data_IF_871159565932
#
_entry.id   IF_871159565932
#
_cell.length_a   1.000
_cell.length_b   1.000
_cell.length_c   1.000
_cell.angle_alpha   90.00
_cell.angle_beta   90.00
_cell.angle_gamma   90.00
#
_symmetry.space_group_name_H-M   'P 1'
#
loop_
_entity.id
_entity.type
_entity.pdbx_description
1 polymer ?
#
# COMPACT_ATOMS: atom_id res chain seq x y z
N UNK A 1 -5.78 -16.84 57.07
CA UNK A 1 -5.45 -15.57 57.93
C UNK A 1 -3.63 -15.99 57.61
N UNK A 2 -2.62 -16.77 57.29
CA UNK A 2 -1.55 -16.86 57.05
C UNK A 2 -0.84 -15.98 56.61
N UNK A 3 -0.92 -15.16 55.21
CA UNK A 3 -0.47 -14.66 54.57
C UNK A 3 -0.22 -12.83 55.38
N UNK A 4 -1.53 -12.65 55.93
CA UNK A 4 -2.17 -11.30 56.86
C UNK A 4 -1.14 -11.51 58.33
N UNK A 5 -1.29 -13.06 58.92
CA UNK A 5 0.48 -12.96 59.64
C UNK A 5 1.47 -12.26 59.64
N UNK A 6 2.15 -11.93 58.27
CA UNK A 6 3.25 -11.46 57.87
C UNK A 6 3.23 -10.00 57.46
N UNK A 7 1.91 -9.88 56.54
CA UNK A 7 2.13 -8.61 55.87
C UNK A 7 1.59 -7.59 57.08
N UNK A 8 0.27 -7.98 57.74
CA UNK A 8 -0.60 -6.65 58.86
C UNK A 8 -0.78 -7.72 60.46
N UNK A 9 -0.10 -7.70 61.35
CA UNK A 9 0.17 -8.25 62.41
C UNK A 9 -1.54 -7.51 63.23
N UNK A 10 -1.49 -6.15 63.16
CA UNK A 10 -2.25 -6.01 63.92
C UNK A 10 -3.82 -6.28 63.81
N UNK A 11 -4.04 -5.88 62.05
CA UNK A 11 -5.15 -6.58 61.83
C UNK A 11 -5.52 -7.94 62.35
N UNK A 12 -4.43 -8.87 61.92
CA UNK A 12 -4.96 -10.49 62.24
C UNK A 12 -5.62 -10.15 63.40
N UNK A 13 -4.60 -9.66 64.47
CA UNK A 13 -5.05 -9.62 65.99
C UNK A 13 -6.31 -9.28 66.38
N UNK A 14 -6.88 -8.16 65.32
CA UNK A 14 -8.26 -7.60 65.47
C UNK A 14 -9.31 -9.06 65.27
N UNK A 15 -9.09 -9.94 64.83
CA UNK A 15 -9.83 -11.06 64.24
C UNK A 15 -9.96 -12.25 65.18
N UNK A 16 -8.46 -12.02 65.53
CA UNK A 16 -8.22 -13.38 66.60
C UNK A 16 -9.22 -13.20 67.66
N UNK A 17 -10.04 -14.33 67.71
CA UNK A 17 -10.57 -14.86 69.38
C UNK A 17 -10.04 -14.82 70.22
N UNK A 18 -10.20 -14.11 71.93
CA UNK A 18 -9.58 -14.32 72.68
C UNK A 18 -9.58 -15.82 73.12
N UNK A 19 -8.25 -16.19 73.98
CA UNK A 19 -8.25 -17.65 74.04
C UNK A 19 -9.29 -17.61 75.02
N UNK A 20 -9.99 -18.84 75.81
CA UNK A 20 -10.62 -19.31 77.05
C UNK A 20 -9.98 -19.82 78.44
N UNK A 21 -9.73 -19.40 79.28
CA UNK A 21 -8.69 -19.90 80.51
C UNK A 21 -9.10 -20.94 80.97
N UNK A 22 -10.49 -21.05 80.46
CA UNK A 22 -11.28 -22.86 81.27
C UNK A 22 -10.96 -23.66 79.98
N UNK A 23 -10.97 -23.89 79.00
CA UNK A 23 -11.08 -24.92 77.44
C UNK A 23 -12.21 -25.07 77.34
N UNK A 24 -13.46 -23.83 77.80
CA UNK A 24 -14.25 -24.12 76.94
C UNK A 24 -14.14 -23.50 75.70
N UNK A 25 -14.87 -24.44 75.19
CA UNK A 25 -15.28 -23.53 73.20
C UNK A 25 -16.11 -22.51 73.05
N UNK A 26 -15.97 -20.99 72.89
CA UNK A 26 -16.83 -20.24 72.67
C UNK A 26 -17.98 -20.48 71.54
N UNK A 27 -19.43 -20.90 71.68
CA UNK A 27 -20.06 -21.09 70.82
C UNK A 27 -21.34 -20.04 70.21
N UNK A 28 -21.36 -19.99 69.09
CA UNK A 28 -22.51 -19.45 68.36
C UNK A 28 -24.06 -19.08 69.47
N UNK A 29 -24.78 -17.99 69.27
CA UNK A 29 -26.11 -17.74 69.18
C UNK A 29 -26.97 -19.32 68.95
N UNK A 30 -26.76 -20.12 68.13
CA UNK A 30 -27.20 -21.18 67.57
C UNK A 30 -26.74 -22.74 68.02
N UNK A 31 -25.42 -22.22 69.20
CA UNK A 31 -24.96 -23.26 69.54
C UNK A 31 -24.06 -24.00 69.05
N UNK A 32 -23.27 -23.09 68.11
CA UNK A 32 -21.98 -24.02 67.02
C UNK A 32 -21.09 -23.49 67.49
N UNK A 33 -19.66 -24.27 67.39
CA UNK A 33 -18.63 -23.78 68.01
C UNK A 33 -17.56 -22.42 67.03
N UNK A 34 -17.06 -21.49 67.74
CA UNK A 34 -17.27 -20.37 67.01
C UNK A 34 -15.52 -20.77 66.28
N UNK A 35 -15.51 -20.87 64.95
CA UNK A 35 -14.38 -20.69 64.13
C UNK A 35 -13.27 -19.94 63.78
N UNK A 36 -12.41 -19.52 63.57
CA UNK A 36 -11.19 -18.63 63.08
C UNK A 36 -11.88 -17.42 63.06
N UNK A 37 -12.58 -17.94 61.41
CA UNK A 37 -13.40 -16.80 60.93
C UNK A 37 -14.62 -15.89 61.27
N UNK A 38 -14.90 -16.58 62.21
CA UNK A 38 -16.34 -15.92 62.95
C UNK A 38 -16.45 -14.33 63.07
N UNK A 39 -15.53 -13.58 63.42
CA UNK A 39 -15.27 -12.08 63.74
C UNK A 39 -15.00 -12.08 62.24
N UNK A 40 -14.79 -12.55 61.32
CA UNK A 40 -14.25 -11.60 60.19
C UNK A 40 -15.57 -11.67 59.33
N UNK A 41 -16.52 -13.26 60.01
CA UNK A 41 -17.84 -13.25 59.21
C UNK A 41 -18.65 -12.20 59.46
N UNK A 42 -18.81 -11.71 60.80
CA UNK A 42 -19.35 -10.93 61.41
C UNK A 42 -19.28 -9.37 61.04
N UNK A 43 -17.72 -9.01 60.91
CA UNK A 43 -17.90 -8.23 60.43
C UNK A 43 -17.88 -7.80 58.98
N UNK A 44 -17.91 -8.62 58.31
CA UNK A 44 -18.40 -8.77 56.73
C UNK A 44 -19.93 -8.39 56.51
N UNK A 45 -20.62 -9.12 57.27
CA UNK A 45 -22.23 -8.79 57.60
C UNK A 45 -22.42 -7.62 58.30
N UNK A 46 -21.77 -6.90 59.25
CA UNK A 46 -22.22 -5.22 59.77
C UNK A 46 -21.55 -4.42 58.69
N UNK A 47 -20.82 -5.15 57.99
CA UNK A 47 -20.90 -3.60 57.10
C UNK A 47 -21.67 -3.36 55.52
N UNK A 48 -22.16 -2.01 55.68
CA UNK A 48 -23.13 -1.89 54.95
C UNK A 48 -22.33 -1.71 53.17
N UNK A 49 -23.30 -2.03 52.55
CA UNK A 49 -22.89 -2.44 51.48
C UNK A 49 -22.49 -1.43 50.11
N UNK A 50 -23.11 -0.56 50.24
CA UNK A 50 -22.21 0.82 49.72
C UNK A 50 -20.83 1.29 50.06
N UNK A 51 -19.99 0.96 51.30
CA UNK A 51 -18.85 1.01 51.80
C UNK A 51 -17.66 0.06 51.14
N UNK A 52 -18.35 -1.58 51.54
CA UNK A 52 -17.78 -2.47 50.97
C UNK A 52 -17.58 -2.31 49.13
N UNK A 53 -18.53 -1.95 48.82
CA UNK A 53 -18.35 -1.70 46.99
C UNK A 53 -17.25 -0.55 46.70
N UNK A 54 -17.52 0.69 47.43
CA UNK A 54 -16.07 1.36 47.44
C UNK A 54 -14.91 1.03 47.70
N UNK A 55 -14.61 0.49 48.81
CA UNK A 55 -13.24 -0.78 49.08
C UNK A 55 -13.11 -1.31 48.28
N UNK A 56 -13.93 -2.51 47.65
CA UNK A 56 -13.70 -3.38 46.11
C UNK A 56 -13.13 -2.42 45.37
N UNK A 57 -14.21 -1.37 44.76
CA UNK A 57 -13.33 -0.53 44.12
C UNK A 57 -11.96 0.21 44.15
N UNK A 58 -11.64 0.50 45.32
CA UNK A 58 -10.57 1.06 45.68
C UNK A 58 -9.11 -0.39 45.44
N UNK A 59 -9.52 -1.30 46.12
CA UNK A 59 -8.79 -2.49 45.61
C UNK A 59 -8.67 -3.41 44.07
N UNK A 60 -9.65 -3.32 43.37
CA UNK A 60 -9.78 -3.49 42.41
C UNK A 60 -8.64 -2.18 41.40
N UNK A 61 -8.37 -0.97 41.39
CA UNK A 61 -8.21 -0.18 40.77
C UNK A 61 -6.23 0.45 41.51
N UNK A 62 -6.32 -0.40 42.34
CA UNK A 62 -5.04 -0.96 42.82
C UNK A 62 -4.21 -2.02 42.49
N UNK A 63 -5.11 -2.98 42.03
CA UNK A 63 -4.88 -4.27 41.35
C UNK A 63 -4.42 -3.77 40.28
N UNK A 64 -5.42 -3.15 39.49
CA UNK A 64 -5.00 -2.85 37.83
C UNK A 64 -3.88 -2.28 37.58
N UNK A 65 -4.24 -0.45 38.83
CA UNK A 65 -2.45 -0.21 38.88
C UNK A 65 -1.15 -1.28 39.16
N UNK A 66 -1.26 -2.10 39.61
CA UNK A 66 -0.15 -2.73 40.04
C UNK A 66 0.49 -3.68 38.71
N UNK A 67 -0.61 -3.95 37.81
CA UNK A 67 -0.91 -4.84 36.78
C UNK A 67 -1.02 -4.16 35.64
N UNK A 68 -0.92 -2.59 35.47
CA UNK A 68 -0.69 -2.18 34.51
C UNK A 68 0.74 -1.63 34.30
N UNK A 69 1.50 -1.43 35.45
CA UNK A 69 2.95 -1.30 36.03
C UNK A 69 3.84 -2.39 35.54
N UNK A 70 3.47 -3.17 35.84
CA UNK A 70 3.82 -4.60 35.59
C UNK A 70 4.03 -4.55 33.98
N UNK A 71 2.88 -4.83 33.27
CA UNK A 71 2.28 -4.80 31.45
C UNK A 71 3.33 -3.48 31.07
N UNK A 72 3.42 -2.30 31.69
CA UNK A 72 4.28 -1.10 31.01
C UNK A 72 5.36 -1.64 30.50
N UNK A 73 5.97 -2.16 31.81
CA UNK A 73 7.27 -2.65 31.68
C UNK A 73 7.77 -3.56 30.82
N UNK A 74 6.92 -4.69 31.09
CA UNK A 74 7.30 -5.70 30.09
C UNK A 74 7.03 -5.33 28.49
N UNK A 75 6.23 -4.42 28.18
CA UNK A 75 5.84 -3.81 26.81
C UNK A 75 7.56 -3.26 26.51
N UNK A 76 7.58 -2.07 27.86
CA UNK A 76 9.11 -1.63 27.23
C UNK A 76 10.40 -2.56 26.84
N UNK A 77 10.37 -3.59 27.73
CA UNK A 77 11.21 -4.75 27.42
C UNK A 77 11.24 -5.34 25.95
N UNK A 78 9.89 -5.79 25.87
CA UNK A 78 10.00 -5.88 24.83
C UNK A 78 10.39 -5.08 23.52
N UNK A 79 9.96 -3.92 23.48
CA UNK A 79 10.18 -3.20 22.23
C UNK A 79 11.83 -2.76 22.13
N UNK A 80 12.46 -2.73 23.86
CA UNK A 80 13.94 -2.91 24.25
C UNK A 80 14.81 -4.15 23.16
N UNK A 81 14.04 -4.84 23.69
CA UNK A 81 14.70 -6.63 22.28
C UNK A 81 14.15 -6.69 21.12
N UNK A 82 12.83 -5.65 20.76
CA UNK A 82 12.83 -6.09 19.06
C UNK A 82 13.91 -4.51 18.85
N UNK A 83 14.22 -3.36 19.09
CA UNK A 83 15.29 -2.40 18.67
C UNK A 83 16.57 -3.33 18.60
N UNK A 84 16.85 -4.33 19.68
CA UNK A 84 18.15 -5.05 19.81
C UNK A 84 18.16 -5.92 17.90
N UNK A 85 17.37 -6.16 18.20
CA UNK A 85 16.72 -7.60 17.09
C UNK A 85 16.75 -6.87 15.55
N UNK A 86 16.35 -5.74 15.17
CA UNK A 86 16.31 -5.38 14.27
C UNK A 86 17.57 -4.35 14.07
N UNK A 87 17.91 -4.07 14.66
CA UNK A 87 19.88 -3.49 15.28
C UNK A 87 20.71 -4.49 14.15
N UNK A 88 20.68 -5.50 14.83
CA UNK A 88 21.40 -6.98 14.69
C UNK A 88 20.97 -7.07 12.92
N UNK A 89 20.16 -7.18 12.62
CA UNK A 89 19.91 -7.39 11.26
C UNK A 89 19.91 -6.71 10.26
N UNK A 90 19.88 -5.21 10.55
CA UNK A 90 20.38 -4.22 9.74
C UNK A 90 22.08 -4.07 10.06
N UNK A 91 22.42 -4.21 10.46
CA UNK A 91 24.06 -4.48 10.54
C UNK A 91 24.29 -5.62 9.81
N UNK A 92 23.50 -6.88 9.72
CA UNK A 92 23.75 -8.06 9.21
C UNK A 92 23.40 -7.51 7.75
N UNK A 93 22.37 -7.10 7.23
CA UNK A 93 22.26 -6.76 6.06
C UNK A 93 23.34 -5.78 5.41
N UNK A 94 23.59 -4.99 5.96
CA UNK A 94 24.41 -3.61 5.49
C UNK A 94 25.68 -4.43 5.32
N UNK A 95 26.07 -5.34 6.10
CA UNK A 95 27.28 -6.14 5.73
C UNK A 95 27.10 -7.19 4.03
N UNK A 96 26.18 -7.38 4.34
CA UNK A 96 25.67 -8.12 3.13
C UNK A 96 25.34 -7.37 1.49
N UNK A 97 25.32 -6.14 1.94
CA UNK A 97 25.10 -5.40 1.06
C UNK A 97 26.74 -4.40 0.47
N UNK A 98 27.30 -4.45 1.23
CA UNK A 98 28.69 -3.82 1.14
C UNK A 98 29.50 -5.30 0.48
N UNK A 99 29.21 -6.48 0.41
CA UNK A 99 29.66 -7.68 -0.51
C UNK A 99 29.52 -7.57 -1.27
N UNK A 100 28.24 -6.90 -2.47
CA UNK A 100 27.78 -7.11 -3.75
C UNK A 100 27.87 -5.86 -4.62
N UNK A 101 28.46 -6.14 -5.61
CA UNK A 101 28.97 -5.26 -6.71
C UNK A 101 28.17 -4.43 -7.45
N UNK A 102 26.49 -5.09 -7.38
CA UNK A 102 25.02 -4.41 -7.95
C UNK A 102 24.18 -4.60 -6.99
N UNK A 103 23.47 -3.53 -6.95
CA UNK A 103 21.80 -3.94 -5.38
C UNK A 103 21.03 -3.03 -6.69
N UNK A 104 20.18 -3.81 -6.78
CA UNK A 104 18.82 -3.79 -7.55
C UNK A 104 17.57 -3.49 -6.50
N UNK A 105 17.08 -2.34 -6.45
CA UNK A 105 15.28 -1.71 -5.81
C UNK A 105 14.91 -0.96 -6.09
N UNK A 106 13.55 -0.98 -6.07
CA UNK A 106 12.91 -0.27 -6.21
C UNK A 106 12.54 1.19 -5.59
N UNK A 107 12.33 2.78 -6.17
CA UNK A 107 12.43 3.78 -5.40
C UNK A 107 11.56 3.99 -4.18
N UNK A 108 10.76 3.16 -3.60
CA UNK A 108 9.99 2.74 -2.41
C UNK A 108 11.25 2.25 -1.49
N UNK A 109 11.72 0.77 -2.16
CA UNK A 109 12.52 0.35 -1.19
C UNK A 109 14.01 0.96 -0.84
N UNK A 110 14.58 1.99 -1.57
CA UNK A 110 15.21 2.45 -1.56
C UNK A 110 15.20 3.92 -0.64
N UNK A 111 14.33 4.15 -0.75
CA UNK A 111 13.51 5.15 0.69
C UNK A 111 13.52 4.71 1.70
N UNK A 112 13.02 3.42 1.59
CA UNK A 112 12.93 2.69 3.16
C UNK A 112 14.05 2.26 3.54
N UNK A 113 15.52 1.71 2.68
CA UNK A 113 16.63 1.15 3.13
C UNK A 113 17.63 1.97 3.06
N UNK A 114 17.36 3.20 3.19
CA UNK A 114 18.10 4.33 2.69
C UNK A 114 19.83 4.64 3.51
N UNK A 115 19.61 3.82 4.87
CA UNK A 115 20.57 4.43 5.81
C UNK A 115 21.62 2.49 5.26
N UNK A 116 20.67 2.05 4.90
CA UNK A 116 21.61 0.24 4.59
C UNK A 116 22.44 1.03 3.13
N UNK A 117 21.40 1.50 2.15
CA UNK A 117 22.44 1.97 1.06
C UNK A 117 23.26 2.92 1.18
N UNK A 118 23.19 3.88 2.26
CA UNK A 118 24.51 4.52 2.77
C UNK A 118 25.62 4.15 2.87
N UNK A 119 25.00 2.56 3.78
CA UNK A 119 26.36 1.96 4.48
C UNK A 119 27.28 1.32 3.67
N UNK A 120 26.18 1.07 2.45
CA UNK A 120 26.61 0.43 1.74
C UNK A 120 27.45 1.10 0.27
N UNK A 121 27.71 2.38 0.46
CA UNK A 121 28.44 3.33 -0.01
C UNK A 121 29.13 3.14 -1.80
N UNK A 122 27.85 2.77 -2.32
CA UNK A 122 27.44 2.47 -3.16
C UNK A 122 28.48 3.96 -4.22
N UNK A 123 29.10 3.99 -5.40
CA UNK A 123 30.27 4.84 -6.06
C UNK A 123 29.46 5.43 -7.12
N UNK A 124 28.42 4.63 -7.85
CA UNK A 124 27.33 4.91 -8.97
C UNK A 124 25.84 4.98 -8.35
N UNK A 125 25.13 5.23 -8.54
CA UNK A 125 23.68 5.58 -8.71
C UNK A 125 22.78 6.03 -9.81
N UNK A 126 22.24 4.75 -10.70
CA UNK A 126 21.54 4.58 -11.55
C UNK A 126 20.07 4.66 -11.14
N UNK A 127 19.77 5.14 -11.73
CA UNK A 127 17.74 5.78 -11.74
C UNK A 127 17.54 5.67 -12.79
N UNK A 128 16.57 4.27 -12.91
CA UNK A 128 15.71 4.25 -14.85
C UNK A 128 14.42 4.88 -14.09
N UNK A 129 13.76 5.13 -14.79
CA UNK A 129 12.24 5.76 -15.42
C UNK A 129 12.11 6.93 -14.47
N UNK A 130 13.52 7.86 -14.14
CA UNK A 130 13.72 9.29 -13.38
C UNK A 130 12.84 10.27 -13.36
N UNK A 131 12.26 10.20 -15.05
CA UNK A 131 11.24 10.83 -14.84
C UNK A 131 9.86 10.96 -13.83
N UNK A 132 9.51 9.73 -13.77
CA UNK A 132 8.23 9.51 -13.08
C UNK A 132 8.89 9.32 -11.36
N UNK A 133 9.87 9.82 -11.00
CA UNK A 133 10.71 9.52 -9.77
C UNK A 133 10.41 10.96 -9.19
N UNK A 134 10.08 10.91 -7.49
CA UNK A 134 10.26 11.90 -6.94
C UNK A 134 11.68 12.30 -6.67
N UNK A 135 11.15 13.77 -6.68
CA UNK A 135 12.71 14.02 -6.68
C UNK A 135 13.42 13.73 -4.97
N UNK A 136 12.25 13.65 -3.82
CA UNK A 136 12.85 13.08 -2.34
C UNK A 136 13.59 12.11 -2.37
N UNK A 137 13.22 10.66 -2.98
CA UNK A 137 13.43 9.65 -3.42
C UNK A 137 15.34 9.45 -4.04
N UNK A 138 15.29 9.99 -5.17
CA UNK A 138 16.50 10.27 -5.69
C UNK A 138 17.44 10.41 -4.61
N UNK A 139 17.13 12.21 -3.69
CA UNK A 139 17.94 12.66 -3.03
C UNK A 139 18.36 11.58 -2.06
N UNK A 140 17.26 11.10 -1.54
CA UNK A 140 17.48 10.03 0.01
C UNK A 140 18.42 8.94 -0.49
N UNK A 141 18.31 8.46 -1.59
CA UNK A 141 19.22 7.66 -2.13
C UNK A 141 20.59 7.75 -2.10
N UNK A 142 21.06 9.12 -2.60
CA UNK A 142 22.15 9.53 -2.88
C UNK A 142 23.04 9.84 -1.90
N UNK A 143 23.78 8.64 -1.15
CA UNK A 143 24.89 8.26 -0.07
C UNK A 143 25.89 9.55 -0.35
N UNK A 144 26.74 9.80 1.19
CA UNK A 144 28.09 10.63 0.59
C UNK A 144 29.41 10.39 -0.27
N UNK A 145 29.12 9.01 -0.95
CA UNK A 145 30.38 8.30 -1.56
C UNK A 145 29.76 8.37 -3.20
N UNK A 146 28.81 8.23 -3.30
CA UNK A 146 27.81 8.40 -4.90
C UNK A 146 28.82 9.40 -5.78
N UNK A 147 29.64 9.48 -6.22
CA UNK A 147 30.11 10.15 -7.04
C UNK A 147 29.81 9.96 -8.86
N UNK A 148 29.20 9.26 -9.15
CA UNK A 148 27.62 9.30 -10.20
C UNK A 148 26.69 9.02 -9.80
N UNK A 149 25.80 10.20 -10.71
CA UNK A 149 24.20 9.33 -10.92
C UNK A 149 23.95 9.80 -12.17
N UNK A 150 23.43 8.69 -12.72
CA UNK A 150 23.05 8.39 -13.94
C UNK A 150 21.60 8.30 -13.99
N UNK A 151 20.53 9.12 -14.37
CA UNK A 151 19.37 9.34 -14.53
C UNK A 151 18.96 9.44 -16.08
N UNK A 152 17.63 7.99 -16.35
CA UNK A 152 17.65 7.23 -17.46
C UNK A 152 16.19 7.77 -17.15
N UNK A 153 15.37 8.70 -17.98
CA UNK A 153 13.99 9.03 -17.93
C UNK A 153 13.47 10.05 -19.29
N UNK A 154 12.09 9.71 -19.39
CA UNK A 154 11.59 10.65 -20.45
C UNK A 154 10.46 12.04 -19.26
N UNK A 155 11.09 13.27 -19.36
CA UNK A 155 10.37 13.80 -18.65
C UNK A 155 8.95 14.74 -19.36
N UNK A 156 9.05 14.31 -20.63
CA UNK A 156 7.51 14.60 -21.09
C UNK A 156 6.61 13.12 -21.23
N UNK A 157 6.92 12.00 -21.02
CA UNK A 157 6.17 11.58 -19.98
C UNK A 157 5.63 11.79 -18.39
N UNK A 158 4.28 10.77 -17.92
CA UNK A 158 4.25 10.62 -16.74
C UNK A 158 4.76 11.41 -15.57
N UNK A 159 4.57 12.10 -14.77
CA UNK A 159 4.95 12.94 -13.73
C UNK A 159 4.68 11.64 -12.54
N UNK A 160 6.14 12.27 -11.43
CA UNK A 160 5.23 11.31 -10.27
C UNK A 160 3.79 11.26 -9.55
N UNK A 161 3.22 10.58 -9.48
CA UNK A 161 1.88 10.49 -8.89
C UNK A 161 1.81 11.41 -7.17
N UNK A 162 1.11 12.20 -7.11
CA UNK A 162 1.32 13.52 -6.04
C UNK A 162 -0.43 13.01 -5.58
N UNK A 163 -0.71 12.88 -3.90
CA UNK A 163 -2.05 12.76 -3.59
C UNK A 163 -3.11 13.81 -4.00
N UNK A 164 -1.97 14.73 -3.42
CA UNK A 164 -2.87 16.21 -3.37
C UNK A 164 -2.15 17.19 -4.52
N UNK A 165 -3.35 17.51 -5.39
CA UNK A 165 -3.33 18.50 -6.60
C UNK A 165 -3.13 19.82 -6.53
N UNK A 166 -3.17 19.69 -5.28
CA UNK A 166 -3.21 21.90 -4.99
C UNK A 166 -1.30 21.97 -4.89
N UNK A 167 -0.82 20.68 -4.68
CA UNK A 167 0.82 20.50 -5.05
C UNK A 167 1.81 20.60 -6.23
N UNK A 168 0.39 19.90 -7.11
CA UNK A 168 1.30 20.00 -9.10
C UNK A 168 1.59 20.76 -9.57
N UNK A 169 2.43 20.89 -10.44
CA UNK A 169 2.67 21.60 -11.38
C UNK A 169 1.61 22.28 -12.38
N UNK A 170 0.65 21.25 -12.74
CA UNK A 170 -0.68 21.36 -12.87
C UNK A 170 -1.65 22.56 -12.90
N UNK A 171 -1.38 23.14 -11.22
CA UNK A 171 -2.17 23.89 -10.36
C UNK A 171 -1.32 25.55 -10.54
N UNK A 172 -0.33 25.51 -10.68
CA UNK A 172 0.77 26.83 -10.94
C UNK A 172 0.87 27.01 -9.80
N UNK A 173 1.01 26.35 -8.12
CA UNK A 173 0.87 27.61 -7.03
C UNK A 173 2.01 26.89 -6.52
N UNK A 174 3.29 27.40 -7.10
CA UNK A 174 4.68 27.31 -6.60
C UNK A 174 5.29 25.93 -6.27
N UNK A 175 4.93 25.22 -6.00
CA UNK A 175 5.13 24.27 -5.37
C UNK A 175 5.52 23.19 -5.88
N UNK A 176 4.82 22.86 -7.19
CA UNK A 176 5.79 22.30 -7.72
C UNK A 176 6.15 20.69 -7.79
N UNK A 177 5.55 19.87 -6.33
CA UNK A 177 6.12 18.73 -5.88
C UNK A 177 6.21 17.29 -6.59
N UNK A 178 5.35 17.60 -8.18
CA UNK A 178 5.17 16.43 -8.82
C UNK A 178 6.48 16.51 -9.63
N UNK A 179 7.45 17.51 -9.33
CA UNK A 179 8.22 18.01 -10.59
C UNK A 179 9.93 17.15 -10.36
N UNK A 180 10.08 16.06 -11.19
CA UNK A 180 11.02 14.76 -10.80
C UNK A 180 12.35 15.89 -10.97
N UNK A 181 13.58 15.01 -9.92
CA UNK A 181 15.21 16.03 -10.07
C UNK A 181 15.14 15.56 -12.11
N UNK A 182 14.93 14.68 -12.46
CA UNK A 182 15.63 14.65 -14.26
C UNK A 182 14.37 15.75 -14.67
N UNK A 183 13.13 16.00 -15.01
CA UNK A 183 12.73 16.81 -16.01
C UNK A 183 12.92 18.23 -15.07
N UNK A 184 13.77 19.03 -13.80
CA UNK A 184 13.94 19.85 -13.29
C UNK A 184 15.39 20.40 -14.13
N UNK A 185 16.57 19.02 -14.04
CA UNK A 185 17.73 19.21 -14.92
C UNK A 185 17.67 19.88 -15.95
N UNK A 186 16.59 19.01 -17.17
CA UNK A 186 16.53 19.30 -18.34
C UNK A 186 16.09 20.74 -18.74
N UNK A 187 15.08 20.37 -17.64
CA UNK A 187 14.44 22.59 -18.01
C UNK A 187 15.39 23.58 -17.54
N UNK A 188 16.82 23.08 -16.69
CA UNK A 188 17.28 24.32 -16.18
C UNK A 188 18.67 23.78 -17.16
N UNK A 189 18.58 23.43 -18.52
CA UNK A 189 19.79 23.04 -19.70
C UNK A 189 21.02 22.39 -18.74
N UNK A 190 20.49 21.53 -18.39
CA UNK A 190 21.92 20.24 -17.95
C UNK A 190 22.06 19.56 -19.15
N UNK A 191 23.46 18.89 -19.44
CA UNK A 191 23.88 18.28 -20.74
C UNK A 191 22.81 17.37 -20.59
N UNK A 192 22.32 16.57 -21.32
CA UNK A 192 21.68 15.37 -21.66
C UNK A 192 21.39 15.34 -22.80
N UNK A 193 21.41 13.79 -22.98
CA UNK A 193 21.80 12.98 -24.57
C UNK A 193 20.54 12.57 -24.19
N UNK A 194 19.53 12.83 -26.04
CA UNK A 194 18.82 12.11 -26.30
C UNK A 194 18.23 10.92 -27.07
N UNK A 195 18.04 9.81 -26.95
CA UNK A 195 17.89 8.78 -27.73
C UNK A 195 16.97 8.61 -28.78
N UNK A 196 17.12 9.51 -30.12
CA UNK A 196 15.95 9.36 -31.33
C UNK A 196 15.53 8.37 -31.85
N UNK A 197 16.21 6.92 -31.53
CA UNK A 197 15.78 6.10 -32.62
C UNK A 197 14.91 4.83 -31.36
N UNK A 198 13.85 5.20 -32.25
CA UNK A 198 12.61 3.89 -31.35
C UNK A 198 12.36 2.62 -32.49
N UNK A 199 12.72 1.25 -31.59
CA UNK A 199 12.62 -0.05 -31.71
C UNK A 199 11.31 -0.93 -31.32
N UNK A 200 10.14 -0.17 -30.85
CA UNK A 200 9.03 -0.64 -30.66
C UNK A 200 7.88 -0.47 -31.37
N UNK A 201 7.74 0.47 -31.86
CA UNK A 201 6.28 0.27 -32.76
C UNK A 201 6.75 0.69 -33.95
N UNK A 202 5.35 0.07 -35.05
CA UNK A 202 5.05 0.53 -36.09
C UNK A 202 5.30 1.71 -37.01
N UNK A 203 6.05 1.87 -37.87
CA UNK A 203 5.89 3.53 -38.21
C UNK A 203 4.67 4.48 -38.63
N UNK A 204 3.39 4.06 -38.71
CA UNK A 204 2.06 4.66 -37.89
C UNK A 204 1.54 5.01 -37.46
N UNK A 205 2.29 4.34 -36.36
CA UNK A 205 2.57 4.80 -34.64
C UNK A 205 2.90 5.81 -34.73
N UNK A 206 4.35 5.49 -34.75
CA UNK A 206 5.30 6.22 -34.66
C UNK A 206 4.99 7.72 -34.95
N UNK A 207 4.22 8.03 -36.24
CA UNK A 207 4.21 9.15 -36.88
C UNK A 207 2.96 9.95 -35.99
N UNK A 208 2.06 8.96 -35.12
CA UNK A 208 1.04 10.09 -34.29
C UNK A 208 2.00 10.31 -33.22
N UNK A 209 2.57 9.77 -32.38
CA UNK A 209 3.33 10.37 -31.61
C UNK A 209 5.10 11.34 -31.75
N UNK A 210 5.62 11.09 -32.93
CA UNK A 210 6.23 12.48 -33.85
C UNK A 210 5.72 13.44 -33.71
N UNK A 211 4.26 13.81 -34.40
CA UNK A 211 3.61 14.31 -34.40
C UNK A 211 3.06 15.30 -33.34
N UNK A 212 3.17 14.73 -32.50
CA UNK A 212 2.33 15.74 -31.16
C UNK A 212 3.43 15.63 -30.14
N UNK A 213 4.48 15.15 -29.97
CA UNK A 213 5.42 15.23 -28.51
C UNK A 213 6.60 14.62 -28.88
N UNK A 214 7.35 13.82 -29.65
CA UNK A 214 8.72 13.75 -30.24
C UNK A 214 9.06 14.55 -31.98
N UNK A 215 8.83 15.49 -32.19
CA UNK A 215 9.61 15.46 -33.59
C UNK A 215 10.76 15.23 -34.17
N UNK A 216 11.91 14.63 -33.21
CA UNK A 216 13.09 14.20 -33.25
C UNK A 216 13.27 12.69 -33.88
N UNK A 217 12.10 11.78 -33.43
CA UNK A 217 11.76 10.45 -33.26
C UNK A 217 11.88 9.64 -34.75
N UNK A 218 13.01 8.81 -34.64
CA UNK A 218 13.47 7.74 -36.01
C UNK A 218 12.75 6.53 -35.40
N UNK A 219 12.65 5.68 -36.28
CA UNK A 219 12.51 4.38 -36.80
C UNK A 219 12.87 3.51 -37.03
N UNK A 220 13.66 2.81 -36.00
CA UNK A 220 14.69 1.81 -36.46
C UNK A 220 14.41 0.78 -37.38
N UNK A 221 15.11 0.29 -38.29
CA UNK A 221 15.11 -0.99 -39.47
C UNK A 221 13.62 -1.83 -39.55
N UNK A 222 14.10 -2.57 -37.74
CA UNK A 222 13.87 -3.40 -37.27
C UNK A 222 11.60 -3.25 -37.21
N UNK A 223 11.64 -2.59 -37.38
CA UNK A 223 9.86 -1.55 -37.27
C UNK A 223 8.98 -1.59 -38.09
N UNK A 224 9.68 -1.90 -39.35
CA UNK A 224 9.60 -1.49 -40.69
C UNK A 224 8.31 -2.59 -41.36
N UNK A 225 8.80 -4.12 -41.23
CA UNK A 225 8.86 -5.37 -41.55
C UNK A 225 7.64 -6.35 -40.85
N UNK A 226 6.97 -5.58 -40.10
CA UNK A 226 6.06 -5.87 -39.04
C UNK A 226 4.83 -6.21 -39.96
N UNK A 227 4.51 -7.90 -39.74
CA UNK A 227 2.65 -8.47 -40.41
C UNK A 227 1.70 -7.14 -39.83
N UNK A 228 0.59 -7.25 -41.04
CA UNK A 228 -0.59 -6.43 -40.49
C UNK A 228 -1.48 -7.05 -39.51
N UNK A 229 -2.39 -6.55 -39.12
CA UNK A 229 -3.13 -6.67 -38.29
C UNK A 229 -4.17 -7.85 -38.64
N UNK A 230 -4.44 -8.55 -38.22
CA UNK A 230 -5.33 -9.71 -39.18
C UNK A 230 -6.83 -9.79 -38.80
N UNK A 231 -7.51 -9.60 -40.26
CA UNK A 231 -8.90 -9.08 -39.96
C UNK A 231 -9.62 -7.81 -39.48
N UNK A 232 -7.84 -6.84 -39.77
CA UNK A 232 -8.45 -5.68 -39.42
C UNK A 232 -8.24 -4.74 -41.53
N UNK A 233 -8.11 -3.66 -41.77
CA UNK A 233 -7.99 -3.13 -42.74
C UNK A 233 -7.11 -2.50 -42.56
N UNK A 234 -6.82 -1.77 -41.06
CA UNK A 234 -5.71 -0.70 -41.04
C UNK A 234 -5.37 -1.06 -39.78
N UNK A 235 -3.63 -0.67 -39.38
CA UNK A 235 -2.95 -1.33 -38.13
C UNK A 235 -3.63 0.22 -37.14
N UNK A 236 -4.33 0.70 -37.60
CA UNK A 236 -4.70 2.05 -36.78
C UNK A 236 -6.02 1.76 -36.74
N UNK A 237 -6.91 2.32 -36.44
CA UNK A 237 -8.73 2.73 -36.43
C UNK A 237 -8.81 3.45 -35.35
N UNK A 238 -9.29 4.48 -35.82
CA UNK A 238 -10.41 5.55 -34.77
C UNK A 238 -11.70 5.04 -34.57
N UNK A 239 -12.25 4.60 -33.83
CA UNK A 239 -13.98 4.80 -33.52
C UNK A 239 -14.27 5.98 -33.42
N UNK A 240 -15.33 6.96 -33.58
CA UNK A 240 -16.13 7.96 -33.42
C UNK A 240 -17.62 7.62 -33.47
N UNK A 241 -18.04 7.71 -31.80
CA UNK A 241 -19.59 7.55 -31.84
C UNK A 241 -20.06 8.88 -31.37
N UNK A 242 -21.37 9.35 -31.29
CA UNK A 242 -22.13 10.21 -30.07
C UNK A 242 -22.77 9.49 -29.55
N UNK A 243 -22.92 8.42 -28.59
CA UNK A 243 -23.57 7.90 -27.51
C UNK A 243 -22.93 8.61 -26.34
N UNK A 244 -23.40 9.36 -24.97
CA UNK A 244 -22.94 9.95 -24.16
C UNK A 244 -22.83 9.30 -23.39
N UNK A 245 -22.33 9.63 -22.74
CA UNK A 245 -21.15 8.60 -21.16
C UNK A 245 -22.56 9.22 -20.53
N UNK A 246 -22.32 7.38 -19.47
CA UNK A 246 -23.98 7.09 -18.53
C UNK A 246 -23.32 7.74 -17.28
N UNK A 247 -24.46 8.92 -16.94
CA UNK A 247 -24.04 9.66 -15.88
C UNK A 247 -24.59 9.26 -14.95
N UNK A 248 -23.79 9.25 -13.51
CA UNK A 248 -24.52 8.81 -12.24
C UNK A 248 -23.37 7.50 -11.83
N UNK A 249 -22.37 7.43 -11.55
CA UNK A 249 -22.10 6.99 -9.76
C UNK A 249 -21.32 7.70 -9.33
N UNK A 250 -21.54 8.22 -8.25
CA UNK A 250 -20.98 8.88 -7.54
C UNK A 250 -20.22 8.17 -6.53
N UNK A 251 -19.05 7.46 -7.53
CA UNK A 251 -17.68 7.24 -6.54
C UNK A 251 -16.72 7.83 -6.24
N UNK A 252 -16.14 8.28 -5.46
CA UNK A 252 -15.49 8.89 -4.93
C UNK A 252 -14.05 8.50 -5.79
N UNK A 253 -13.39 8.78 -6.52
CA UNK A 253 -12.32 8.95 -6.98
C UNK A 253 -11.21 9.30 -5.99
N UNK A 254 -10.85 8.37 -4.68
CA UNK A 254 -9.81 8.62 -3.81
C UNK A 254 -8.64 9.53 -4.07
N UNK A 255 -8.58 9.55 -5.17
CA UNK A 255 -7.18 10.41 -5.74
C UNK A 255 -7.53 11.62 -5.76
N UNK A 256 -8.29 12.37 -4.85
CA UNK A 256 -9.03 13.79 -4.94
C UNK A 256 -10.13 13.85 -3.72
N UNK A 257 -9.38 14.40 -2.85
CA UNK A 257 -10.12 14.98 -1.62
C UNK A 257 -11.50 15.79 -2.33
N UNK A 258 -11.83 16.10 -3.58
CA UNK A 258 -12.75 16.95 -4.36
C UNK A 258 -13.25 17.18 -5.82
N UNK A 259 -12.71 15.99 -6.26
CA UNK A 259 -12.94 15.79 -7.55
C UNK A 259 -13.95 14.35 -7.59
N UNK A 260 -15.16 14.80 -7.73
CA UNK A 260 -16.36 13.88 -8.31
C UNK A 260 -16.73 13.71 -9.36
N UNK A 261 -16.26 12.58 -10.18
CA UNK A 261 -16.72 11.95 -11.47
C UNK A 261 -16.24 11.24 -12.00
N UNK A 262 -15.90 9.50 -11.62
CA UNK A 262 -15.49 8.58 -12.29
C UNK A 262 -16.32 8.51 -13.44
N UNK A 263 -15.87 8.51 -14.64
CA UNK A 263 -16.95 8.84 -15.73
C UNK A 263 -17.40 7.04 -16.40
N UNK A 264 -18.43 6.65 -17.00
CA UNK A 264 -18.54 5.61 -17.74
C UNK A 264 -19.33 5.25 -18.97
N UNK A 265 -19.02 4.67 -19.76
CA UNK A 265 -19.93 4.61 -21.63
C UNK A 265 -20.15 3.20 -21.53
N UNK A 266 -21.30 2.59 -21.12
CA UNK A 266 -21.59 1.31 -21.81
C UNK A 266 -21.85 0.92 -23.29
N UNK A 267 -22.03 1.84 -24.02
CA UNK A 267 -21.69 1.53 -25.54
C UNK A 267 -19.82 1.22 -25.63
N UNK A 268 -19.36 2.18 -25.45
CA UNK A 268 -18.09 2.05 -25.76
C UNK A 268 -17.48 0.74 -24.88
N UNK A 269 -17.83 0.30 -23.80
CA UNK A 269 -17.58 -1.16 -23.14
C UNK A 269 -18.12 -2.12 -23.95
N UNK A 270 -19.27 -1.97 -24.06
CA UNK A 270 -20.13 -3.23 -25.34
C UNK A 270 -19.33 -2.97 -26.44
N UNK A 271 -18.65 -1.97 -27.26
CA UNK A 271 -18.12 -2.30 -28.61
C UNK A 271 -16.76 -2.95 -28.55
N UNK A 272 -15.79 -2.50 -27.04
CA UNK A 272 -14.91 -3.31 -26.74
C UNK A 272 -14.90 -4.66 -27.07
N UNK A 273 -15.73 -5.01 -25.76
CA UNK A 273 -16.10 -6.33 -26.15
C UNK A 273 -16.15 -7.04 -27.18
N UNK A 274 -16.67 -6.83 -27.75
CA UNK A 274 -17.40 -7.01 -28.92
C UNK A 274 -15.83 -7.11 -29.95
N UNK A 275 -14.79 -6.08 -30.34
CA UNK A 275 -13.98 -6.02 -31.25
C UNK A 275 -13.02 -7.22 -30.24
N UNK A 276 -12.71 -7.56 -28.88
CA UNK A 276 -12.09 -8.69 -28.52
C UNK A 276 -12.02 -9.38 -28.48
N UNK A 277 -13.51 -10.10 -28.54
CA UNK A 277 -14.36 -11.36 -29.38
C UNK A 277 -13.72 -11.00 -30.76
N UNK A 278 -14.03 -10.47 -31.63
CA UNK A 278 -13.54 -10.69 -33.07
C UNK A 278 -12.27 -10.99 -33.22
N UNK A 279 -11.31 -10.38 -32.50
CA UNK A 279 -9.77 -10.39 -32.69
C UNK A 279 -9.65 -12.31 -32.39
N UNK A 280 -10.13 -12.35 -30.91
CA UNK A 280 -9.99 -13.78 -30.88
C UNK A 280 -10.48 -14.63 -31.58
N UNK A 281 -11.54 -14.49 -32.35
CA UNK A 281 -11.72 -15.10 -33.54
C UNK A 281 -10.82 -15.06 -34.65
N UNK A 282 -10.38 -14.36 -35.07
CA UNK A 282 -9.36 -14.14 -36.16
C UNK A 282 -8.43 -15.24 -35.64
N UNK A 283 -7.52 -15.55 -34.49
CA UNK A 283 -6.66 -16.30 -33.68
C UNK A 283 -5.41 -15.68 -33.40
N UNK A 284 -5.84 -14.23 -32.61
CA UNK A 284 -5.31 -13.46 -31.27
C UNK A 284 -5.42 -14.28 -30.13
N UNK A 285 -4.34 -14.57 -29.57
CA UNK A 285 -3.96 -15.46 -28.37
C UNK A 285 -4.36 -13.81 -27.55
N UNK A 286 -5.38 -14.26 -26.23
CA UNK A 286 -5.82 -13.04 -24.85
C UNK A 286 -4.17 -12.67 -24.50
N UNK A 287 -3.38 -13.46 -24.36
CA UNK A 287 -2.02 -12.36 -23.77
C UNK A 287 -1.07 -11.53 -24.80
N UNK A 288 -1.70 -11.62 -26.24
CA UNK A 288 -1.15 -10.84 -27.46
C UNK A 288 -1.99 -9.01 -27.38
N UNK A 289 -3.16 -9.14 -26.31
CA UNK A 289 -4.15 -7.93 -26.08
C UNK A 289 -4.00 -7.35 -25.07
N UNK A 290 -4.23 -6.24 -25.10
CA UNK A 290 -4.33 -4.79 -23.56
C UNK A 290 -5.40 -4.25 -24.36
N UNK A 291 -6.30 -4.11 -23.14
CA UNK A 291 -7.50 -3.01 -23.01
C UNK A 291 -7.22 -2.00 -21.94
N UNK A 292 -6.69 -0.83 -22.48
CA UNK A 292 -7.03 0.15 -21.95
C UNK A 292 -7.81 1.50 -21.76
N UNK A 293 -8.09 1.69 -20.65
CA UNK A 293 -9.31 2.98 -20.04
C UNK A 293 -8.49 3.98 -19.23
N UNK A 294 -8.67 5.08 -19.31
CA UNK A 294 -8.29 6.29 -18.16
C UNK A 294 -9.50 5.81 -16.89
N UNK A 295 -9.90 5.48 -17.34
CA UNK A 295 -11.06 5.82 -16.04
C UNK A 295 -10.84 4.32 -15.38
N UNK A 296 -10.88 4.44 -13.73
CA UNK A 296 -10.96 2.84 -12.68
C UNK A 296 -12.34 2.50 -12.84
N UNK A 297 -13.94 3.16 -13.02
CA UNK A 297 -14.77 2.51 -13.05
C UNK A 297 -15.20 1.83 -14.52
N UNK A 298 -15.25 1.74 -15.38
CA UNK A 298 -14.90 1.59 -16.48
C UNK A 298 -13.96 0.64 -16.58
N UNK A 299 -12.58 0.35 -16.32
CA UNK A 299 -12.20 -0.54 -16.12
C UNK A 299 -12.23 -1.66 -15.34
N UNK A 300 -13.48 -1.44 -14.05
CA UNK A 300 -13.94 -2.57 -13.55
C UNK A 300 -15.52 -2.95 -14.09
N UNK A 301 -16.02 -2.37 -15.04
CA UNK A 301 -17.14 -2.34 -16.00
C UNK A 301 -16.71 -3.81 -17.12
N UNK A 302 -15.65 -3.34 -17.46
CA UNK A 302 -14.63 -3.90 -18.44
C UNK A 302 -14.44 -5.62 -18.22
N UNK A 303 -13.81 -5.06 -16.67
CA UNK A 303 -13.53 -6.33 -16.07
C UNK A 303 -14.85 -7.38 -15.99
N UNK A 304 -16.05 -6.80 -15.40
CA UNK A 304 -17.51 -7.74 -15.24
C UNK A 304 -17.90 -8.08 -16.36
N UNK A 305 -17.79 -7.61 -17.71
CA UNK A 305 -18.13 -7.64 -18.90
C UNK A 305 -17.36 -8.96 -19.47
N UNK A 306 -16.14 -8.96 -19.10
CA UNK A 306 -15.62 -9.85 -19.76
C UNK A 306 -15.25 -11.11 -18.74
N UNK A 307 -15.86 -11.37 -17.59
CA UNK A 307 -15.63 -12.06 -16.70
C UNK A 307 -16.58 -13.44 -17.35
N UNK A 308 -17.59 -13.12 -17.92
CA UNK A 308 -18.82 -13.20 -17.86
C UNK A 308 -18.13 -14.69 -19.46
N UNK A 309 -17.34 -14.46 -20.24
CA UNK A 309 -16.75 -14.64 -21.26
C UNK A 309 -15.37 -15.15 -21.88
N UNK A 310 -14.66 -14.44 -21.40
CA UNK A 310 -13.04 -13.77 -21.26
C UNK A 310 -12.40 -13.79 -19.86
N UNK A 311 -11.34 -14.60 -18.91
CA UNK A 311 -11.17 -14.46 -17.80
C UNK A 311 -10.29 -13.19 -17.65
N UNK A 312 -10.44 -12.09 -17.47
CA UNK A 312 -9.57 -10.74 -17.46
C UNK A 312 -8.16 -11.01 -16.58
N UNK A 313 -7.10 -10.22 -16.36
CA UNK A 313 -5.92 -9.96 -15.55
C UNK A 313 -6.25 -8.46 -15.45
N UNK A 314 -5.81 -8.00 -14.23
CA UNK A 314 -6.74 -6.42 -13.74
C UNK A 314 -4.18 -6.58 -12.92
N UNK A 315 -3.87 -5.50 -13.18
CA UNK A 315 -2.62 -5.07 -13.16
C UNK A 315 -3.07 -4.68 -11.22
N UNK A 316 -1.75 -5.18 -10.32
CA UNK A 316 -1.96 -5.04 -8.81
C UNK A 316 -2.47 -3.49 -8.28
N UNK A 317 -2.15 -2.32 -9.18
CA UNK A 317 -2.21 -0.88 -8.08
C UNK A 317 -3.64 -0.69 -9.03
N UNK A 318 -4.10 -1.04 -10.33
CA UNK A 318 -5.73 -0.90 -10.15
C UNK A 318 -6.40 -2.24 -9.67
N UNK A 319 -6.15 -3.34 -9.43
CA UNK A 319 -7.05 -4.40 -8.53
C UNK A 319 -6.24 -3.54 -6.89
N UNK A 320 -5.72 -3.20 -6.46
CA UNK A 320 -5.97 -2.38 -5.21
C UNK A 320 -6.85 -0.73 -5.08
N UNK A 321 -6.64 -0.05 -6.31
CA UNK A 321 -7.76 0.61 -6.43
C UNK A 321 -9.00 0.47 -6.36
N UNK A 322 -9.42 -0.78 -7.05
CA UNK A 322 -10.31 -0.62 -7.13
C UNK A 322 -11.40 -1.63 -5.73
N UNK A 323 -10.45 -1.97 -5.05
CA UNK A 323 -10.87 -2.68 -3.52
C UNK A 323 -10.84 -1.09 -2.85
N UNK A 324 -9.75 -0.07 -2.84
CA UNK A 324 -10.42 1.20 -2.00
C UNK A 324 -11.32 1.67 -2.37
N UNK A 325 -11.79 1.56 -4.06
CA UNK A 325 -13.34 2.34 -4.27
C UNK A 325 -14.50 1.22 -3.86
N UNK A 326 -14.32 0.47 -3.11
CA UNK A 326 -15.19 -0.72 -2.84
C UNK A 326 -16.04 -1.28 -3.50
N UNK A 327 -15.45 -1.84 -5.15
CA UNK A 327 -16.12 -2.12 -6.30
C UNK A 327 -15.42 -3.79 -6.53
N UNK A 328 -14.59 -3.97 -5.68
CA UNK A 328 -13.65 -5.47 -5.67
C UNK A 328 -14.16 -6.15 -4.63
N UNK A 329 -14.08 -7.37 -4.06
CA UNK A 329 -13.80 -8.34 -2.64
C UNK A 329 -12.25 -8.45 -2.82
N UNK A 330 -11.58 -8.78 -1.54
CA UNK A 330 -10.60 -9.61 -1.68
C UNK A 330 -10.05 -10.55 -2.51
N UNK A 331 -11.09 -11.68 -1.89
CA UNK A 331 -11.28 -12.69 -2.57
C UNK A 331 -11.03 -13.17 -4.32
N UNK A 332 -11.93 -12.00 -4.74
CA UNK A 332 -11.91 -12.40 -6.45
C UNK A 332 -10.49 -11.35 -6.80
N UNK A 333 -9.35 -10.81 -5.74
CA UNK A 333 -8.65 -10.39 -6.41
C UNK A 333 -7.18 -11.11 -6.51
N UNK A 334 -7.44 -12.60 -5.96
CA UNK A 334 -6.52 -13.30 -5.62
C UNK A 334 -6.81 -14.33 -6.56
N UNK A 335 -8.24 -14.73 -7.11
CA UNK A 335 -8.18 -15.61 -8.30
C UNK A 335 -7.38 -15.51 -9.80
N UNK A 336 -6.15 -16.72 -8.82
CA UNK A 336 -4.70 -16.15 -10.58
C UNK A 336 -4.76 -17.78 -10.81
N UNK A 337 -5.16 -18.01 -12.00
CA UNK A 337 -4.55 -18.84 -12.90
C UNK A 337 -4.58 -19.09 -14.68
N UNK A 338 -4.09 -18.94 -15.48
CA UNK A 338 -3.75 -19.06 -17.07
C UNK A 338 -4.29 -17.93 -18.10
N UNK A 339 -3.45 -17.90 -19.05
CA UNK A 339 -4.12 -17.34 -20.46
C UNK A 339 -4.96 -16.20 -20.05
N UNK A 340 -4.62 -14.59 -20.13
CA UNK A 340 -5.81 -13.99 -19.62
C UNK A 340 -5.44 -12.67 -20.59
N UNK A 341 -6.64 -12.03 -21.04
CA UNK A 341 -6.64 -10.58 -21.77
C UNK A 341 -6.09 -9.95 -20.64
N UNK A 342 -5.51 -8.54 -21.01
CA UNK A 342 -4.39 -7.51 -19.61
C UNK A 342 -5.83 -6.46 -19.98
N UNK A 343 -6.26 -6.22 -18.82
CA UNK A 343 -7.06 -4.81 -18.41
C UNK A 343 -6.25 -3.91 -17.69
N UNK A 344 -5.81 -2.89 -18.36
CA UNK A 344 -4.98 -1.79 -17.31
C UNK A 344 -5.77 -0.40 -17.56
N UNK A 345 -5.46 0.73 -16.51
CA UNK A 345 -5.46 1.91 -16.21
C UNK A 345 -4.36 2.51 -17.45
N UNK A 346 -4.10 3.22 -18.57
CA UNK A 346 -3.09 4.03 -19.11
C UNK A 346 -2.10 4.52 -17.82
N UNK A 347 -2.28 5.13 -16.76
CA UNK A 347 -1.15 5.45 -15.83
C UNK A 347 -0.57 4.09 -15.08
N UNK A 348 -1.09 3.06 -15.36
CA UNK A 348 -0.59 2.01 -14.50
C UNK A 348 0.09 0.71 -16.24
N UNK A 349 0.06 1.30 -17.45
CA UNK A 349 0.79 0.16 -18.17
C UNK A 349 1.93 1.33 -19.10
N UNK A 350 2.49 2.20 -17.93
CA UNK A 350 3.65 2.85 -18.19
C UNK A 350 4.76 1.46 -18.34
N UNK A 351 6.11 1.75 -19.05
CA UNK A 351 6.65 0.69 -19.05
C UNK A 351 6.46 -0.82 -19.98
N UNK A 352 5.51 -1.20 -20.04
CA UNK A 352 4.46 -2.66 -20.72
C UNK A 352 4.43 -2.13 -22.68
N UNK A 353 4.52 -3.17 -22.82
CA UNK A 353 4.22 -3.54 -24.08
C UNK A 353 3.04 -4.55 -24.79
N UNK A 354 2.50 -4.44 -25.76
CA UNK A 354 1.96 -5.81 -25.83
C UNK A 354 1.79 -5.37 -27.81
N UNK A 355 1.28 -6.91 -28.49
CA UNK A 355 1.49 -6.56 -29.79
C UNK A 355 -0.73 -5.93 -30.49
N UNK A 356 -1.22 -6.02 -29.37
CA UNK A 356 -2.14 -5.50 -29.66
C UNK A 356 -3.06 -4.51 -28.84
N UNK A 357 -3.55 -3.07 -28.88
CA UNK A 357 -3.94 -2.99 -27.89
C UNK A 357 -4.91 -1.94 -28.21
N UNK A 358 -5.97 -2.32 -27.33
CA UNK A 358 -7.54 -1.72 -27.64
C UNK A 358 -7.64 0.03 -26.16
N UNK A 359 -7.73 0.90 -26.89
CA UNK A 359 -8.03 2.41 -26.12
C UNK A 359 -9.52 2.32 -26.17
N UNK A 360 -10.14 2.24 -25.01
CA UNK A 360 -10.87 3.20 -24.57
C UNK A 360 -10.84 5.10 -23.83
#
# INVERSE_FOLDING_TARGET
MRYLEHSQPAFHKAFQIPPSEDGMMIADEKGRAVDEYYLFCQWKRAMMQEIRQSHLSKWEDRARRVANVILCRQILRYNDLINQLTHKFRVWDAAVLQNKQIIDCTTMAAAKYGLDLQAAASDVVLVEEAGEVLESHIVTALGKAANQLILIGDHKQLRPKVNNYDLTVEKGEVYDLNRSLFERLVLKGYPHQTLHTQHRMRPEISALVRHLTYPNLRDAPKTQNRSPVRGLRDNIVFINHRHLEDGSLQIMDCRDLGSTSSKQNLFEGRMVLKIVKYLVQQGYDSSQMVVLTPYLVQLHKLQRGLKNEVDPVLNDIDSYGLVRADLLTLEEAQSRKRSRLRLATIDNYQGEECDASLYH
#
